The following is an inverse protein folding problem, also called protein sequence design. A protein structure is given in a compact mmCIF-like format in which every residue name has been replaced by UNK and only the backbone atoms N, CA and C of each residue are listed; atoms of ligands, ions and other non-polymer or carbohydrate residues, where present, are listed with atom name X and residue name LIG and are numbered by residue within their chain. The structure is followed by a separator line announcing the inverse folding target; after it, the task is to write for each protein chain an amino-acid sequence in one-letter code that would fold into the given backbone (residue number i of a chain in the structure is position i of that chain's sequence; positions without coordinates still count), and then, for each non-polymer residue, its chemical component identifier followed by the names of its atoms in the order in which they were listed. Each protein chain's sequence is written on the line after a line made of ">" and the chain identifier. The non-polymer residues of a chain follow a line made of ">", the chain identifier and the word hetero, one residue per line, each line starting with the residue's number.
data_IF_114663441721
#
_entry.id   IF_114663441721
#
_cell.length_a   1.000
_cell.length_b   1.000
_cell.length_c   1.000
_cell.angle_alpha   90.00
_cell.angle_beta   90.00
_cell.angle_gamma   90.00
#
_symmetry.space_group_name_H-M   'P 1'
#
loop_
_entity.id
_entity.type
_entity.pdbx_description
1 polymer ?
#
# COMPACT_ATOMS: atom_id res chain seq x y z
N UNK A 1 27.07 -13.56 -54.20
CA UNK A 1 27.49 -13.64 -52.61
C UNK A 1 25.93 -13.14 -51.94
N UNK A 2 25.32 -14.22 -51.26
CA UNK A 2 24.04 -14.06 -50.45
C UNK A 2 24.74 -12.91 -49.07
N UNK A 3 24.65 -11.56 -48.88
CA UNK A 3 24.67 -11.35 -47.35
C UNK A 3 23.52 -11.56 -46.75
N UNK A 4 24.12 -12.40 -45.42
CA UNK A 4 23.28 -12.78 -44.61
C UNK A 4 23.22 -11.53 -43.55
N UNK A 5 21.76 -11.19 -43.69
CA UNK A 5 21.45 -9.57 -42.80
C UNK A 5 20.96 -10.54 -41.63
N UNK A 6 21.89 -10.36 -40.44
CA UNK A 6 21.60 -10.32 -39.55
C UNK A 6 20.87 -9.29 -38.18
N UNK A 7 19.31 -10.00 -38.49
CA UNK A 7 18.50 -9.16 -37.86
C UNK A 7 18.72 -9.02 -36.24
N UNK A 8 19.77 -8.00 -35.55
CA UNK A 8 20.08 -8.34 -33.68
C UNK A 8 18.32 -7.70 -33.63
N UNK A 9 17.68 -8.38 -32.89
CA UNK A 9 16.73 -7.76 -32.29
C UNK A 9 17.15 -7.85 -31.10
N UNK A 10 17.22 -6.78 -30.81
CA UNK A 10 17.24 -5.56 -29.43
C UNK A 10 15.94 -6.19 -28.40
N UNK A 11 16.23 -7.07 -27.64
CA UNK A 11 15.01 -7.09 -27.05
C UNK A 11 15.23 -6.14 -25.56
N UNK A 12 13.94 -4.99 -25.63
CA UNK A 12 14.54 -3.94 -24.95
C UNK A 12 13.38 -4.29 -23.62
N UNK A 13 14.22 -4.92 -22.77
CA UNK A 13 13.68 -5.07 -21.17
C UNK A 13 12.94 -4.07 -20.76
N UNK A 14 12.00 -3.50 -20.37
CA UNK A 14 11.48 -2.50 -20.18
C UNK A 14 11.33 -3.53 -18.34
N UNK A 15 12.75 -2.94 -17.49
CA UNK A 15 12.30 -2.76 -16.12
C UNK A 15 11.46 -2.74 -16.05
N UNK A 16 10.12 -2.80 -15.63
CA UNK A 16 9.25 -2.39 -14.94
C UNK A 16 9.36 -2.33 -13.17
N UNK A 17 9.96 -0.77 -12.97
CA UNK A 17 10.09 -0.67 -11.40
C UNK A 17 8.53 -0.67 -10.52
N UNK A 18 8.22 -2.15 -10.23
CA UNK A 18 7.12 -2.14 -9.50
C UNK A 18 7.68 -1.73 -8.15
N UNK A 19 6.68 -0.95 -7.09
CA UNK A 19 7.98 -0.86 -6.02
C UNK A 19 7.73 -2.38 -5.12
N UNK A 20 8.84 -2.91 -4.92
CA UNK A 20 9.80 -4.20 -4.32
C UNK A 20 8.22 -4.77 -3.32
N UNK A 21 8.19 -5.62 -2.60
CA UNK A 21 7.17 -5.71 -1.80
C UNK A 21 8.42 -5.33 -0.16
N UNK A 22 9.38 -5.30 -0.83
CA UNK A 22 10.23 -4.81 0.11
C UNK A 22 9.98 -3.36 0.60
N UNK A 23 10.26 -2.88 -0.19
CA UNK A 23 9.91 -1.09 -0.14
C UNK A 23 8.35 -0.78 0.39
N UNK A 24 7.51 -1.96 0.22
CA UNK A 24 6.20 -1.40 0.81
C UNK A 24 6.40 -2.02 2.10
N UNK A 25 6.40 -2.79 2.81
CA UNK A 25 6.77 -3.13 4.04
C UNK A 25 7.67 -2.42 4.96
N UNK A 26 8.61 -1.98 4.15
CA UNK A 26 8.85 -0.83 5.11
C UNK A 26 8.59 0.54 4.79
N UNK A 27 7.43 0.86 4.14
CA UNK A 27 6.91 2.46 3.74
C UNK A 27 5.75 1.55 5.19
N UNK A 28 5.58 0.45 5.19
CA UNK A 28 4.16 0.24 5.99
C UNK A 28 5.14 0.21 7.59
N UNK A 29 5.67 -0.26 7.80
CA UNK A 29 6.38 -0.22 9.31
C UNK A 29 6.78 1.39 9.36
N UNK A 30 7.26 1.92 8.90
CA UNK A 30 7.89 3.19 8.75
C UNK A 30 6.68 4.25 9.33
N UNK A 31 5.46 4.36 8.82
CA UNK A 31 4.67 4.98 8.43
C UNK A 31 3.22 4.67 8.92
N UNK A 32 2.87 3.66 8.66
CA UNK A 32 1.69 2.72 8.81
C UNK A 32 1.34 2.17 10.06
N UNK A 33 2.24 1.80 10.51
CA UNK A 33 2.48 0.64 11.77
C UNK A 33 2.43 1.41 13.44
N UNK A 34 2.62 2.65 13.17
CA UNK A 34 2.24 2.93 14.89
C UNK A 34 1.19 2.91 15.35
N UNK A 35 0.11 3.29 14.18
CA UNK A 35 -1.08 3.17 14.75
C UNK A 35 -1.49 1.63 14.39
N UNK A 36 -1.65 1.15 13.15
CA UNK A 36 -2.28 0.10 12.19
C UNK A 36 -1.17 -0.77 13.36
N UNK A 37 -0.30 -0.92 13.45
CA UNK A 37 0.32 -2.07 14.11
C UNK A 37 1.26 -2.96 12.96
N UNK A 38 2.97 -3.69 13.27
CA UNK A 38 3.33 -4.34 12.00
C UNK A 38 2.37 -5.14 11.31
N UNK A 39 1.42 -6.05 12.34
CA UNK A 39 0.71 -6.83 11.49
C UNK A 39 -0.80 -6.72 11.51
N UNK A 40 -0.64 -5.66 11.16
CA UNK A 40 -2.01 -4.70 11.08
C UNK A 40 -3.15 -4.89 11.92
N UNK A 41 -3.25 -5.11 13.06
CA UNK A 41 -3.95 -5.66 14.08
C UNK A 41 -4.94 -4.67 14.72
N UNK A 42 -4.24 -3.11 14.77
CA UNK A 42 -4.68 -1.81 15.51
C UNK A 42 -4.02 -2.11 17.09
N UNK A 43 -3.43 -3.02 17.66
CA UNK A 43 -2.77 -3.28 19.07
C UNK A 43 -1.98 -2.31 19.55
N UNK A 44 -1.71 -1.43 18.70
CA UNK A 44 -0.96 0.08 19.35
C UNK A 44 -1.45 0.67 20.40
N UNK A 45 -1.02 1.27 20.79
CA UNK A 45 -1.41 2.24 22.28
C UNK A 45 -2.29 3.62 21.43
N UNK A 46 -1.95 3.82 20.42
CA UNK A 46 -2.40 4.94 19.14
C UNK A 46 -3.69 3.89 18.37
N UNK A 47 -3.05 3.31 17.87
CA UNK A 47 -4.30 2.94 17.35
C UNK A 47 -5.38 2.66 18.10
N UNK A 48 -5.32 1.90 19.42
CA UNK A 48 -6.50 1.76 20.25
C UNK A 48 -6.90 2.81 20.71
N UNK A 49 -6.72 4.20 20.99
CA UNK A 49 -7.29 5.51 21.45
C UNK A 49 -8.03 6.22 20.01
N UNK A 50 -7.92 5.16 19.03
CA UNK A 50 -8.64 6.17 17.66
C UNK A 50 -9.58 5.40 17.26
N UNK A 51 -9.08 4.28 17.71
CA UNK A 51 -9.83 3.00 17.56
C UNK A 51 -9.71 2.51 15.78
N UNK A 52 -8.90 2.12 15.55
CA UNK A 52 -8.24 2.05 14.03
C UNK A 52 -8.63 -0.04 14.07
N UNK A 53 -9.20 0.00 12.92
CA UNK A 53 -9.44 -1.38 12.70
C UNK A 53 -8.63 -2.42 12.39
N UNK A 54 -9.49 -3.68 12.63
CA UNK A 54 -8.11 -4.98 12.33
C UNK A 54 -7.90 -5.76 10.75
N UNK A 55 -6.92 -5.12 10.16
CA UNK A 55 -6.86 -5.62 8.80
C UNK A 55 -6.59 -6.97 8.90
N UNK A 56 -6.71 -7.64 9.69
CA UNK A 56 -6.33 -9.04 9.51
C UNK A 56 -7.71 -9.86 9.56
N UNK A 57 -8.62 -9.77 9.83
CA UNK A 57 -10.36 -9.52 10.04
C UNK A 57 -11.03 -9.27 8.35
N UNK A 58 -11.52 -10.70 8.59
CA UNK A 58 -11.82 -10.60 6.74
C UNK A 58 -13.37 -10.07 6.95
N UNK A 59 -13.54 -9.65 8.24
CA UNK A 59 -15.40 -8.83 7.81
C UNK A 59 -14.87 -7.00 7.69
N UNK A 60 -13.60 -6.95 8.28
CA UNK A 60 -13.00 -5.90 8.31
C UNK A 60 -12.35 -5.61 6.70
N UNK A 61 -11.94 -6.57 6.28
CA UNK A 61 -11.63 -6.66 4.87
C UNK A 61 -12.36 -6.33 3.64
N UNK A 62 -13.85 -7.31 3.91
CA UNK A 62 -14.94 -6.89 3.51
C UNK A 62 -15.84 -5.92 3.33
N UNK A 63 -15.57 -4.51 4.40
CA UNK A 63 -16.38 -3.51 4.97
C UNK A 63 -16.12 -2.00 3.75
N UNK A 64 -14.46 -2.73 3.39
CA UNK A 64 -14.28 -1.23 2.29
C UNK A 64 -14.04 -1.89 0.85
N UNK A 65 -14.15 -0.51 -0.05
CA UNK A 65 -13.42 -1.28 -1.37
C UNK A 65 -11.93 -0.76 -1.84
N UNK A 66 -11.18 -1.33 -2.19
CA UNK A 66 -9.79 -0.48 -2.95
C UNK A 66 -9.82 1.01 -2.99
N UNK A 67 -10.99 1.22 -3.72
CA UNK A 67 -10.81 2.75 -3.96
C UNK A 67 -10.96 3.60 -2.66
N UNK A 68 -11.91 3.19 -2.05
CA UNK A 68 -11.94 3.88 -0.51
C UNK A 68 -10.67 3.68 0.60
N UNK A 69 -9.75 2.55 0.16
CA UNK A 69 -8.77 2.41 0.74
C UNK A 69 -7.55 3.37 -0.23
N UNK A 70 -7.56 3.61 -1.45
CA UNK A 70 -6.61 4.40 -2.27
C UNK A 70 -7.13 5.97 -2.11
N UNK A 71 -8.10 6.38 -1.72
CA UNK A 71 -8.73 7.56 -1.18
C UNK A 71 -8.52 7.88 -0.14
N UNK A 72 -8.41 7.08 1.23
CA UNK A 72 -7.76 7.70 2.37
C UNK A 72 -6.75 7.45 2.19
N UNK A 73 -5.78 6.80 1.47
CA UNK A 73 -4.41 6.94 1.50
C UNK A 73 -3.86 8.17 1.08
N UNK A 74 -4.42 8.91 0.11
CA UNK A 74 -4.12 10.04 -0.90
C UNK A 74 -4.85 11.21 -0.22
N UNK A 75 -6.04 11.61 0.55
CA UNK A 75 -6.46 12.46 1.01
C UNK A 75 -6.71 12.61 3.12
N UNK A 76 -6.46 11.12 3.25
CA UNK A 76 -6.26 11.17 5.05
C UNK A 76 -7.78 10.41 5.22
N UNK A 77 -8.34 10.70 6.27
CA UNK A 77 -9.29 10.36 6.75
C UNK A 77 -9.81 11.33 7.58
N UNK A 78 -10.60 12.02 8.13
CA UNK A 78 -11.06 13.23 8.68
C UNK A 78 -12.71 12.65 9.24
N UNK A 79 -13.01 12.70 11.12
CA UNK A 79 -14.16 12.81 11.37
C UNK A 79 -14.74 14.29 12.01
N UNK A 80 -15.15 15.31 10.65
CA UNK A 80 -15.57 16.43 10.88
C UNK A 80 -14.34 17.48 11.24
N UNK A 81 -13.86 18.17 12.09
CA UNK A 81 -12.31 18.35 11.92
C UNK A 81 -11.48 17.68 12.66
N UNK A 82 -11.67 16.28 13.30
CA UNK A 82 -10.55 15.75 13.64
C UNK A 82 -9.99 14.72 12.68
N UNK A 83 -8.70 14.95 12.54
CA UNK A 83 -8.09 14.01 11.86
C UNK A 83 -7.46 13.10 12.19
N UNK A 84 -7.96 11.56 11.60
CA UNK A 84 -8.13 10.12 12.05
C UNK A 84 -6.94 9.46 11.76
N UNK A 85 -6.74 9.78 10.14
CA UNK A 85 -5.32 9.43 9.58
C UNK A 85 -4.61 10.32 8.00
N UNK A 86 -3.37 10.90 8.68
CA UNK A 86 -2.62 11.80 8.04
C UNK A 86 -2.97 10.88 6.48
N UNK A 87 -2.75 11.72 5.11
CA UNK A 87 -2.45 11.28 4.03
C UNK A 87 -0.94 10.79 3.92
N UNK A 88 -0.85 9.70 2.95
CA UNK A 88 0.42 9.33 2.78
C UNK A 88 1.52 9.96 2.54
N UNK A 89 2.40 10.58 3.13
CA UNK A 89 3.35 11.78 2.33
C UNK A 89 4.60 10.79 1.69
N UNK A 90 5.19 11.42 0.35
CA UNK A 90 5.98 11.02 0.02
C UNK A 90 6.07 9.42 -1.05
N UNK A 91 4.74 9.17 -1.17
CA UNK A 91 4.06 8.28 -1.76
C UNK A 91 3.35 8.56 -3.41
N UNK A 92 3.92 7.85 -4.48
CA UNK A 92 3.41 7.64 -5.78
C UNK A 92 1.67 7.05 -5.81
N UNK A 93 1.25 7.39 -6.27
CA UNK A 93 0.16 6.26 -6.89
C UNK A 93 0.02 5.15 -7.10
N UNK A 94 1.81 4.23 -7.47
CA UNK A 94 1.74 3.23 -7.68
C UNK A 94 2.12 2.78 -6.44
N UNK A 95 2.69 3.36 -5.28
CA UNK A 95 3.30 2.99 -4.16
C UNK A 95 1.67 2.91 -3.41
N UNK A 96 0.83 4.12 -3.71
CA UNK A 96 -0.35 3.63 -2.94
C UNK A 96 -1.23 2.38 -3.44
N UNK A 97 -1.20 1.70 -4.61
CA UNK A 97 -1.75 1.12 -4.99
C UNK A 97 -0.86 -0.37 -4.31
N UNK A 98 0.00 -0.21 -4.13
CA UNK A 98 1.10 -0.97 -3.59
C UNK A 98 0.62 -1.44 -2.00
N UNK A 99 0.38 -0.42 -1.23
CA UNK A 99 -0.19 -0.06 0.10
C UNK A 99 -1.41 -1.07 0.19
N UNK A 100 -2.54 -0.32 -0.56
CA UNK A 100 -3.79 -1.38 -0.32
C UNK A 100 -3.53 -3.05 -0.74
N UNK A 101 -2.76 -3.15 -1.23
CA UNK A 101 -2.51 -4.82 -1.78
C UNK A 101 -1.49 -5.49 -0.53
N UNK A 102 -0.94 -4.45 -0.45
CA UNK A 102 -0.26 -4.84 1.49
C UNK A 102 -1.08 -5.52 1.97
N UNK A 103 -2.32 -4.00 2.67
CA UNK A 103 -3.17 -4.44 3.41
C UNK A 103 -4.32 -5.50 3.21
N UNK A 104 -4.63 -5.77 1.87
CA UNK A 104 -5.58 -7.13 1.52
C UNK A 104 -4.45 -8.15 2.21
N UNK A 105 -3.71 -8.30 1.86
CA UNK A 105 -2.62 -9.31 2.72
C UNK A 105 -2.59 -9.85 3.78
N UNK A 106 -2.79 -8.82 4.36
CA UNK A 106 -2.70 -9.05 6.19
C UNK A 106 -3.66 -10.00 6.45
N UNK A 107 -4.99 -9.90 5.39
CA UNK A 107 -5.91 -10.80 5.85
C UNK A 107 -5.30 -12.31 6.59
N UNK A 108 -5.75 -12.99 7.49
CA UNK A 108 -5.59 -14.11 8.09
C UNK A 108 -6.91 -14.96 7.86
#
# INVERSE_FOLDING_TARGET
>A
MKRKLLISVAVLTVATMSASAADVKETWEKSCAKCHGVDGKGETKIGKKIEVKDFTDAKVQASFKDEDAIKALKEGVKDGEKIRMKPAEGVDDAGIKALVAYVRGLKK
#
